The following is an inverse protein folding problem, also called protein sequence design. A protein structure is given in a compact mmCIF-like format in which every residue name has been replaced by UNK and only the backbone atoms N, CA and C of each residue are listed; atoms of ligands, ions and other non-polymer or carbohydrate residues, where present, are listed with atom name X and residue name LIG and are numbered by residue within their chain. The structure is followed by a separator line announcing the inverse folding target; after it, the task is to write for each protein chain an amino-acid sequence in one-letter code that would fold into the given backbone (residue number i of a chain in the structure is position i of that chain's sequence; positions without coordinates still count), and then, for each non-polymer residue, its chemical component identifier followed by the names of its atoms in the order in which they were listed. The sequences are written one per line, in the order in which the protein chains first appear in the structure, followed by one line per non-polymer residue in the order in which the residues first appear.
data_IF_578226058319
#
_entry.id   IF_578226058319
#
_cell.length_a   1.000
_cell.length_b   1.000
_cell.length_c   1.000
_cell.angle_alpha   90.00
_cell.angle_beta   90.00
_cell.angle_gamma   90.00
#
_symmetry.space_group_name_H-M   'P 1'
#
loop_
_entity.id
_entity.type
_entity.pdbx_description
1 polymer ?
#
# COMPACT_ATOMS: atom_id res chain seq x y z
N UNK A 1 36.62 26.17 3.42
CA UNK A 1 36.54 24.96 2.78
C UNK A 1 36.10 23.85 3.27
N UNK A 2 35.66 23.97 4.64
CA UNK A 2 34.86 22.70 5.14
C UNK A 2 33.77 22.54 4.46
N UNK A 3 32.97 23.29 4.47
CA UNK A 3 31.41 22.59 4.21
C UNK A 3 31.48 21.80 2.89
N UNK A 4 32.27 21.94 1.86
CA UNK A 4 32.04 21.05 0.88
C UNK A 4 32.54 19.54 1.39
N UNK A 5 33.63 19.71 2.07
CA UNK A 5 34.14 18.20 2.31
C UNK A 5 33.55 17.45 3.40
N UNK A 6 32.74 18.53 4.26
CA UNK A 6 31.89 17.35 5.55
C UNK A 6 30.65 17.66 4.24
N UNK A 7 30.35 18.13 3.61
CA UNK A 7 28.97 17.41 2.85
C UNK A 7 29.28 16.62 1.69
N UNK A 8 30.74 16.01 1.52
CA UNK A 8 31.03 14.68 0.80
C UNK A 8 30.94 13.87 1.41
N UNK A 9 31.61 13.54 2.80
CA UNK A 9 31.10 12.60 3.55
C UNK A 9 29.61 11.98 3.89
N UNK A 10 29.13 13.07 4.27
CA UNK A 10 27.18 12.78 4.74
C UNK A 10 26.90 11.97 3.49
N UNK A 11 27.18 12.70 2.11
CA UNK A 11 26.65 11.97 0.81
C UNK A 11 27.01 10.62 0.66
N UNK A 12 28.60 10.61 1.06
CA UNK A 12 28.93 8.83 0.70
C UNK A 12 28.60 7.81 1.77
N UNK A 13 28.42 8.43 2.95
CA UNK A 13 27.64 7.47 3.95
C UNK A 13 26.01 7.17 3.70
N UNK A 14 25.14 8.11 3.23
CA UNK A 14 24.14 8.19 2.51
C UNK A 14 24.01 7.19 1.26
N UNK A 15 24.45 7.47 -0.02
CA UNK A 15 25.07 6.77 -0.57
C UNK A 15 25.50 4.98 -0.52
N UNK A 16 26.28 4.31 0.42
CA UNK A 16 26.59 3.41 0.69
C UNK A 16 25.13 2.77 1.57
N UNK A 17 24.29 3.57 2.64
CA UNK A 17 23.38 2.85 2.96
C UNK A 17 22.49 2.70 2.31
N UNK A 18 21.58 3.59 1.25
CA UNK A 18 20.57 3.60 0.36
C UNK A 18 21.07 2.41 -1.03
N UNK A 19 22.52 2.17 -0.98
CA UNK A 19 22.85 1.28 -1.94
C UNK A 19 22.39 -0.19 -1.56
N UNK A 20 22.35 -0.65 -0.17
CA UNK A 20 22.23 -2.06 0.67
C UNK A 20 20.72 -2.10 0.79
N UNK A 21 19.95 -0.76 0.95
CA UNK A 21 18.76 -0.50 1.11
C UNK A 21 17.96 -1.75 -0.21
N UNK A 22 17.37 -2.20 -0.07
CA UNK A 22 16.60 -3.33 -0.97
C UNK A 22 17.54 -4.20 -1.89
N UNK A 23 18.92 -4.31 -1.57
CA UNK A 23 19.18 -5.82 -1.74
C UNK A 23 19.12 -6.95 -0.68
N UNK A 24 18.68 -6.75 0.31
CA UNK A 24 18.98 -7.71 0.98
C UNK A 24 17.28 -8.51 0.85
N UNK A 25 17.51 -9.61 2.01
CA UNK A 25 16.29 -10.81 1.77
C UNK A 25 14.42 -10.28 1.29
N UNK A 26 14.23 -9.12 1.72
CA UNK A 26 12.89 -8.70 1.49
C UNK A 26 12.92 -7.63 0.57
N UNK A 27 14.01 -7.43 0.01
CA UNK A 27 13.78 -6.48 -0.92
C UNK A 27 14.26 -7.54 -2.34
N UNK A 28 14.87 -9.12 -2.56
CA UNK A 28 14.23 -9.59 -3.65
C UNK A 28 12.90 -10.75 -3.41
N UNK A 29 11.86 -10.24 -2.19
CA UNK A 29 10.77 -10.94 -2.23
C UNK A 29 9.87 -9.77 -3.06
N UNK A 30 10.19 -8.77 -3.01
CA UNK A 30 8.93 -7.54 -3.50
C UNK A 30 9.92 -7.76 -5.13
N UNK A 31 10.88 -7.57 -5.23
CA UNK A 31 11.46 -7.66 -7.00
C UNK A 31 10.99 -9.06 -7.67
N UNK A 32 10.85 -10.30 -7.01
CA UNK A 32 9.74 -11.51 -7.61
C UNK A 32 8.60 -11.46 -7.59
N UNK A 33 8.05 -10.33 -6.52
CA UNK A 33 6.56 -10.46 -6.82
C UNK A 33 5.95 -10.07 -8.13
N UNK A 34 5.41 -10.91 -8.88
CA UNK A 34 4.84 -10.80 -10.09
C UNK A 34 3.56 -9.29 -10.04
N UNK A 35 3.89 -8.14 -10.75
CA UNK A 35 2.48 -7.34 -11.10
C UNK A 35 1.58 -8.39 -11.83
N UNK A 36 0.21 -7.81 -11.09
CA UNK A 36 -1.28 -8.49 -12.00
C UNK A 36 -1.25 -7.57 -13.01
N UNK A 37 -1.83 -8.68 -13.79
CA UNK A 37 -2.16 -8.35 -14.72
C UNK A 37 -3.17 -7.38 -15.11
N UNK A 38 -3.58 -6.69 -15.95
CA UNK A 38 -5.40 -5.74 -16.11
C UNK A 38 -6.31 -6.43 -15.72
N UNK A 39 -6.35 -7.64 -15.96
CA UNK A 39 -7.81 -9.00 -16.15
C UNK A 39 -7.59 -9.03 -14.94
N UNK A 40 -6.50 -9.56 -13.76
CA UNK A 40 -6.54 -10.43 -13.08
C UNK A 40 -7.05 -8.89 -12.16
N UNK A 41 -6.49 -7.83 -12.27
CA UNK A 41 -6.66 -6.84 -11.14
C UNK A 41 -8.50 -6.06 -11.12
N UNK A 42 -8.55 -6.27 -12.27
CA UNK A 42 -10.33 -5.23 -12.63
C UNK A 42 -11.23 -6.64 -11.73
N UNK A 43 -11.25 -7.99 -12.26
CA UNK A 43 -11.69 -9.03 -12.20
C UNK A 43 -11.26 -9.19 -9.83
N UNK A 44 -10.52 -8.89 -9.69
CA UNK A 44 -10.58 -8.63 -7.83
C UNK A 44 -11.18 -7.55 -7.84
N UNK A 45 -11.08 -6.53 -8.08
CA UNK A 45 -12.00 -5.27 -7.50
C UNK A 45 -13.24 -5.71 -7.79
N UNK A 46 -14.11 -6.00 -9.17
CA UNK A 46 -15.10 -6.32 -9.20
C UNK A 46 -15.49 -7.08 -7.82
N UNK A 47 -15.32 -8.03 -7.85
CA UNK A 47 -15.46 -9.31 -6.45
C UNK A 47 -15.67 -8.29 -5.22
N UNK A 48 -14.70 -7.64 -4.95
CA UNK A 48 -14.15 -6.95 -3.81
C UNK A 48 -15.47 -5.42 -3.41
N UNK A 49 -15.80 -4.91 -4.84
CA UNK A 49 -16.73 -3.82 -4.99
C UNK A 49 -17.95 -4.28 -4.97
N UNK A 50 -18.33 -5.37 -5.39
CA UNK A 50 -19.81 -6.20 -4.98
C UNK A 50 -19.71 -6.24 -3.18
N UNK A 51 -18.83 -6.72 -3.14
CA UNK A 51 -18.53 -7.36 -1.69
C UNK A 51 -19.03 -6.18 -0.12
N UNK A 52 -17.98 -5.14 -0.59
CA UNK A 52 -18.41 -3.80 -0.04
C UNK A 52 -19.19 -3.03 0.26
N UNK A 53 -20.31 -3.63 -1.29
CA UNK A 53 -21.74 -3.01 -1.35
C UNK A 53 -22.52 -3.83 -0.55
N UNK A 54 -22.38 -5.24 -0.71
CA UNK A 54 -23.40 -6.15 0.33
C UNK A 54 -23.47 -5.65 1.74
N UNK A 55 -22.11 -6.07 2.18
CA UNK A 55 -21.60 -5.80 3.45
C UNK A 55 -22.00 -4.11 4.10
N UNK A 56 -21.86 -3.08 3.23
CA UNK A 56 -22.43 -1.51 3.75
C UNK A 56 -23.99 -1.32 3.84
N UNK A 57 -24.60 -2.08 2.63
CA UNK A 57 -25.52 -1.94 2.04
C UNK A 57 -26.23 -2.59 2.97
N UNK A 58 -26.28 -3.68 3.79
CA UNK A 58 -26.45 -4.34 4.78
C UNK A 58 -26.36 -3.87 6.09
N UNK A 59 -25.18 -3.17 6.72
CA UNK A 59 -24.87 -2.27 7.78
C UNK A 59 -26.26 -1.35 8.01
N UNK A 60 -25.70 -0.40 6.94
CA UNK A 60 -26.61 0.57 6.50
C UNK A 60 -27.85 0.31 6.72
N UNK A 61 -29.01 -0.56 6.05
CA UNK A 61 -30.45 -1.02 6.34
C UNK A 61 -30.70 -1.43 7.73
N UNK A 62 -30.40 -1.95 8.12
CA UNK A 62 -29.92 -2.49 9.80
C UNK A 62 -29.79 -1.25 10.85
N UNK A 63 -29.23 -0.07 10.39
CA UNK A 63 -28.93 1.17 11.14
C UNK A 63 -30.11 1.84 10.58
N UNK A 64 -30.56 1.60 9.12
CA UNK A 64 -31.91 2.91 9.16
C UNK A 64 -32.95 1.97 9.52
N UNK A 65 -33.10 0.61 9.60
CA UNK A 65 -34.39 0.35 10.61
C UNK A 65 -34.59 0.60 11.95
N UNK A 66 -32.87 0.62 12.47
CA UNK A 66 -33.67 0.71 13.83
C UNK A 66 -33.59 2.55 13.93
N UNK A 67 -33.27 3.27 13.01
CA UNK A 67 -33.38 4.72 13.26
C UNK A 67 -34.79 5.15 13.17
N UNK A 68 -35.57 4.52 12.30
CA UNK A 68 -37.20 4.56 12.16
C UNK A 68 -37.75 4.20 13.18
N UNK A 69 -37.19 2.79 13.50
CA UNK A 69 -37.90 2.34 14.74
C UNK A 69 -37.59 2.94 16.11
N UNK A 70 -36.84 3.10 16.94
CA UNK A 70 -36.62 4.01 18.01
C UNK A 70 -36.53 5.66 17.65
N UNK A 71 -36.66 6.36 16.43
CA UNK A 71 -36.77 8.13 16.13
C UNK A 71 -37.99 8.32 16.15
#
# INVERSE_FOLDING_TARGET
MDIIEKSWEVQKGIEDRVKHIGKGKYGRVIKMARKPSNEEYIRVIEITGIGLILIGGLGFLIYWIMYLLTG
#
